data_IF_988308911118
#
_entry.id   IF_988308911118
#
_cell.length_a   1.000
_cell.length_b   1.000
_cell.length_c   1.000
_cell.angle_alpha   90.00
_cell.angle_beta   90.00
_cell.angle_gamma   90.00
#
_symmetry.space_group_name_H-M   'P 1'
#
loop_
_entity.id
_entity.type
_entity.pdbx_description
1 polymer ?
#
# COMPACT_ATOMS: atom_id res chain seq x y z
N UNK A 1 -30.29 1.00 16.92
CA UNK A 1 -29.31 0.52 17.03
C UNK A 1 -28.10 0.73 17.95
N UNK A 2 -27.75 -0.03 18.81
CA UNK A 2 -27.07 -0.17 19.91
C UNK A 2 -25.85 0.18 19.57
N UNK A 3 -24.83 0.76 20.71
CA UNK A 3 -23.26 0.66 20.09
C UNK A 3 -22.59 -0.30 19.98
N UNK A 4 -21.39 -0.64 19.11
CA UNK A 4 -21.20 -2.04 19.01
C UNK A 4 -20.18 -1.98 20.09
N UNK A 5 -20.55 -3.15 20.54
CA UNK A 5 -19.49 -3.44 21.53
C UNK A 5 -18.47 -4.21 21.40
N UNK A 6 -17.54 -3.70 21.73
CA UNK A 6 -15.73 -4.27 21.92
C UNK A 6 -15.24 -5.03 22.57
N UNK A 7 -15.25 -6.17 22.10
CA UNK A 7 -14.67 -7.22 22.55
C UNK A 7 -12.90 -7.62 22.90
N UNK A 8 -12.55 -7.43 23.90
CA UNK A 8 -11.15 -7.16 24.06
C UNK A 8 -10.68 -8.60 23.34
N UNK A 9 -9.16 -8.35 22.73
CA UNK A 9 -8.72 -9.23 22.02
C UNK A 9 -7.94 -10.21 22.98
N UNK A 10 -7.64 -11.59 22.66
CA UNK A 10 -6.75 -12.30 23.33
C UNK A 10 -5.02 -12.07 23.13
N UNK A 11 -4.56 -11.53 21.82
CA UNK A 11 -3.39 -11.07 21.44
C UNK A 11 -3.01 -10.35 22.18
N UNK A 12 -1.54 -11.06 22.28
CA UNK A 12 -0.73 -10.09 22.61
C UNK A 12 -0.46 -8.54 21.77
N UNK A 13 0.31 -7.91 22.91
CA UNK A 13 0.34 -6.27 22.41
C UNK A 13 1.84 -6.85 21.06
N UNK A 14 2.71 -7.30 21.65
CA UNK A 14 3.52 -7.97 20.46
C UNK A 14 2.68 -8.60 19.07
N UNK A 15 1.82 -9.63 19.06
CA UNK A 15 1.58 -10.46 18.39
C UNK A 15 0.61 -9.57 17.47
N UNK A 16 0.01 -8.42 17.79
CA UNK A 16 -0.80 -7.18 17.29
C UNK A 16 0.56 -6.29 16.75
N UNK A 17 1.11 -5.71 17.27
CA UNK A 17 2.48 -4.86 16.20
C UNK A 17 3.20 -5.75 15.67
N UNK A 18 3.48 -6.98 15.41
CA UNK A 18 3.82 -7.96 14.23
C UNK A 18 2.61 -7.85 13.21
N UNK A 19 1.34 -7.97 13.51
CA UNK A 19 1.08 -8.29 12.77
C UNK A 19 0.05 -6.61 11.71
N UNK A 20 0.41 -5.68 12.78
CA UNK A 20 0.48 -4.72 11.63
C UNK A 20 1.18 -4.18 11.05
N UNK A 21 2.98 -4.54 10.93
CA UNK A 21 3.94 -4.78 10.46
C UNK A 21 3.56 -5.64 9.54
N UNK A 22 3.26 -6.88 9.29
CA UNK A 22 2.75 -7.84 8.21
C UNK A 22 1.94 -6.92 7.43
N UNK A 23 0.83 -6.58 7.50
CA UNK A 23 -0.24 -6.13 7.53
C UNK A 23 0.22 -4.89 5.84
N UNK A 24 1.28 -3.45 6.43
CA UNK A 24 1.63 -3.13 5.96
C UNK A 24 3.02 -3.47 4.74
N UNK A 25 3.70 -4.39 4.64
CA UNK A 25 4.46 -5.68 3.85
C UNK A 25 3.35 -5.70 3.25
N UNK A 26 2.11 -6.07 3.21
CA UNK A 26 1.16 -6.80 2.35
C UNK A 26 0.94 -6.04 1.34
N UNK A 27 0.16 -4.73 2.11
CA UNK A 27 0.03 -3.44 1.27
C UNK A 27 0.89 -3.28 0.47
N UNK A 28 2.25 -2.81 1.28
CA UNK A 28 3.62 -2.61 -0.23
C UNK A 28 3.37 -3.07 -1.27
N UNK A 29 3.04 -4.38 -0.93
CA UNK A 29 3.27 -5.49 -2.09
C UNK A 29 2.37 -5.51 -3.01
N UNK A 30 1.27 -5.25 -2.99
CA UNK A 30 -0.40 -4.47 -3.79
C UNK A 30 0.23 -3.38 -4.05
N UNK A 31 0.72 -2.18 -3.62
CA UNK A 31 0.84 -1.05 -4.62
C UNK A 31 1.95 -1.30 -5.27
N UNK A 32 3.25 -1.86 -5.25
CA UNK A 32 3.75 -2.84 -6.42
C UNK A 32 2.92 -2.89 -7.54
N UNK A 33 2.14 -3.69 -7.37
CA UNK A 33 1.50 -4.83 -8.47
C UNK A 33 0.91 -3.71 -9.26
N UNK A 34 -0.13 -3.02 -8.58
CA UNK A 34 -0.63 -2.11 -9.40
C UNK A 34 0.09 -0.77 -10.05
N UNK A 35 1.81 -0.28 -9.58
CA UNK A 35 2.49 0.40 -9.90
C UNK A 35 2.90 -0.24 -11.94
N UNK A 36 3.17 -1.72 -11.19
CA UNK A 36 3.66 -2.45 -12.45
C UNK A 36 2.52 -2.68 -13.44
N UNK A 37 1.34 -2.91 -13.07
CA UNK A 37 0.24 -3.35 -14.22
C UNK A 37 0.03 -1.82 -14.88
N UNK A 38 0.15 -0.28 -14.60
CA UNK A 38 0.43 1.05 -15.09
C UNK A 38 1.56 0.97 -15.88
N UNK A 39 2.46 0.59 -15.32
CA UNK A 39 3.67 0.86 -16.27
C UNK A 39 3.52 -0.08 -17.82
N UNK A 40 3.17 -1.20 -17.68
CA UNK A 40 2.67 -2.20 -18.68
C UNK A 40 1.61 -1.68 -19.76
N UNK A 41 0.74 -1.20 -19.02
CA UNK A 41 -0.60 -0.45 -19.51
C UNK A 41 0.59 0.92 -20.35
N UNK A 42 1.07 1.52 -19.81
CA UNK A 42 1.95 2.79 -20.53
C UNK A 42 2.22 2.40 -21.71
N UNK A 43 3.00 0.99 -21.40
CA UNK A 43 3.78 0.85 -22.74
C UNK A 43 3.44 0.00 -23.47
N UNK A 44 2.05 -0.46 -23.61
CA UNK A 44 1.20 -1.40 -24.78
C UNK A 44 0.52 0.27 -25.13
N UNK A 45 0.19 0.84 -24.58
CA UNK A 45 -0.69 2.23 -25.50
C UNK A 45 0.79 2.95 -26.38
N UNK A 46 1.88 3.02 -25.63
CA UNK A 46 3.18 3.51 -26.82
C UNK A 46 3.24 2.40 -27.72
N UNK A 47 3.08 1.58 -27.70
CA UNK A 47 3.29 0.24 -28.71
C UNK A 47 2.53 0.25 -29.74
N UNK A 48 1.23 0.95 -29.38
CA UNK A 48 0.21 0.63 -30.08
C UNK A 48 0.21 1.20 -31.66
N UNK A 49 -0.30 0.67 -32.96
CA UNK A 49 -0.11 1.65 -33.82
C UNK A 49 -1.49 2.44 -34.28
N UNK A 50 -0.92 3.53 -34.67
CA UNK A 50 -2.07 4.41 -34.88
C UNK A 50 -2.42 5.36 -33.15
N UNK A 51 -1.91 5.00 -31.94
CA UNK A 51 -1.63 6.04 -30.96
C UNK A 51 -1.13 7.73 -31.53
N UNK A 52 -2.50 8.27 -30.99
CA UNK A 52 -2.08 9.62 -31.46
C UNK A 52 -1.00 10.25 -30.28
N UNK A 53 -0.58 11.51 -30.31
CA UNK A 53 -0.33 12.20 -29.10
C UNK A 53 -0.53 12.69 -28.01
N UNK A 54 -2.12 12.34 -28.34
CA UNK A 54 -3.32 12.87 -27.80
C UNK A 54 -3.19 11.51 -26.45
N UNK A 55 -3.42 10.37 -27.40
CA UNK A 55 -3.54 9.26 -26.31
C UNK A 55 -2.75 8.73 -25.42
N UNK A 56 -0.92 9.26 -25.86
CA UNK A 56 0.00 8.99 -25.24
C UNK A 56 -0.27 10.10 -23.72
N UNK A 57 -0.48 11.25 -24.39
CA UNK A 57 -0.65 11.99 -23.26
C UNK A 57 -1.57 11.91 -22.02
N UNK A 58 -2.67 11.66 -22.85
CA UNK A 58 -3.71 10.73 -21.70
C UNK A 58 -3.22 9.18 -20.70
N UNK A 59 -2.61 8.88 -21.48
CA UNK A 59 -2.22 7.64 -20.48
C UNK A 59 -1.50 8.08 -19.77
N UNK A 60 -0.74 8.69 -20.42
CA UNK A 60 0.72 9.54 -19.47
C UNK A 60 0.04 10.09 -18.21
N UNK A 61 -0.94 11.18 -18.39
CA UNK A 61 -1.40 11.81 -16.82
C UNK A 61 -2.18 10.86 -16.40
N UNK A 62 -3.41 9.74 -16.91
CA UNK A 62 -3.54 8.70 -16.25
C UNK A 62 -2.52 7.56 -14.78
N UNK A 63 -2.18 7.54 -16.04
CA UNK A 63 -0.43 6.56 -15.04
C UNK A 63 0.07 7.86 -13.61
N UNK A 64 0.10 9.17 -14.09
CA UNK A 64 0.55 10.16 -13.19
C UNK A 64 -0.14 9.92 -11.66
N UNK A 65 -1.26 10.09 -12.33
CA UNK A 65 -2.78 10.04 -11.10
C UNK A 65 -2.45 9.03 -10.22
N UNK A 66 -2.34 7.52 -10.96
CA UNK A 66 -2.52 6.51 -10.30
C UNK A 66 -1.01 6.53 -9.21
N UNK A 67 0.27 7.21 -9.70
CA UNK A 67 1.54 7.29 -9.16
C UNK A 67 0.99 8.13 -7.85
N UNK A 68 0.76 9.41 -7.71
CA UNK A 68 0.79 10.16 -6.92
C UNK A 68 -0.12 9.32 -6.00
N UNK A 69 -1.43 8.91 -6.34
CA UNK A 69 -2.26 8.14 -5.18
C UNK A 69 -1.28 6.78 -4.29
N UNK A 70 -0.69 6.09 -5.32
CA UNK A 70 0.09 5.49 -4.65
C UNK A 70 0.99 5.79 -3.79
N UNK A 71 1.63 7.19 -3.94
CA UNK A 71 2.69 7.72 -3.48
C UNK A 71 1.65 8.11 -1.86
N UNK A 72 0.53 8.67 -1.83
CA UNK A 72 -0.17 9.17 -0.45
C UNK A 72 -0.53 8.19 0.33
N UNK A 73 -0.60 6.95 -0.67
CA UNK A 73 -0.87 5.56 0.35
C UNK A 73 0.52 5.21 0.77
N UNK A 74 1.55 5.77 0.20
CA UNK A 74 2.96 4.68 1.42
C UNK A 74 2.84 5.85 1.98
N UNK A 75 2.97 6.86 2.45
CA UNK A 75 3.28 7.88 3.32
C UNK A 75 2.30 7.61 4.24
N UNK A 76 0.74 7.24 4.14
CA UNK A 76 -0.07 6.77 5.04
C UNK A 76 0.77 5.18 5.94
N UNK A 77 1.11 4.46 4.93
CA UNK A 77 2.14 3.46 5.83
C UNK A 77 2.92 3.50 6.31
N UNK A 78 3.83 4.88 6.11
CA UNK A 78 5.21 5.17 6.44
C UNK A 78 4.27 5.49 8.23
N UNK A 79 3.61 6.17 8.06
CA UNK A 79 3.33 6.64 9.21
C UNK A 79 2.63 5.78 10.00
N UNK A 80 1.64 5.18 9.59
CA UNK A 80 1.66 4.05 10.59
C UNK A 80 2.78 2.70 10.95
N UNK A 81 3.49 3.20 11.12
CA UNK A 81 5.18 2.01 10.58
C UNK A 81 5.58 3.10 12.17
N UNK A 82 5.96 4.43 11.90
CA UNK A 82 5.94 5.22 12.40
C UNK A 82 5.69 5.41 13.94
N UNK A 83 4.50 4.90 14.41
CA UNK A 83 3.69 5.00 15.52
C UNK A 83 3.87 3.64 16.63
N UNK A 84 5.09 2.87 16.09
CA UNK A 84 6.10 1.70 16.67
C UNK A 84 7.04 1.75 16.89
N UNK A 85 7.92 3.12 15.94
CA UNK A 85 8.98 3.08 16.22
C UNK A 85 9.73 3.14 17.54
N UNK A 86 9.40 4.36 18.44
CA UNK A 86 9.95 4.08 20.12
C UNK A 86 8.94 2.92 20.68
N UNK A 87 8.57 1.71 20.21
CA UNK A 87 7.36 0.90 21.15
C UNK A 87 7.61 -0.36 20.34
N UNK A 88 8.92 -0.82 19.43
CA UNK A 88 8.83 -1.98 19.58
C UNK A 88 8.79 -2.91 20.52
N UNK A 89 8.30 -3.93 20.18
CA UNK A 89 7.83 -5.36 20.91
C UNK A 89 9.02 -6.74 21.19
N UNK A 90 9.78 -6.68 21.72
CA UNK A 90 10.93 -7.61 21.89
C UNK A 90 9.98 -8.74 22.25
N UNK A 91 9.68 -9.43 21.27
CA UNK A 91 9.63 -11.45 21.38
C UNK A 91 9.96 -12.12 21.97
N UNK A 92 9.91 -12.86 23.36
CA UNK A 92 10.76 -13.88 23.61
C UNK A 92 11.19 -14.06 22.04
N UNK A 93 12.44 -15.05 22.46
CA UNK A 93 12.63 -15.67 21.01
C UNK A 93 12.18 -17.22 21.09
N UNK A 94 11.68 -17.95 22.73
CA UNK A 94 10.51 -18.51 23.13
C UNK A 94 9.14 -18.93 22.76
N UNK A 95 8.85 -19.56 21.64
CA UNK A 95 6.90 -19.94 21.36
C UNK A 95 6.50 -20.95 22.72
#
# INVERSE_FOLDING_TARGET
MGMPVITPSTTTRCQSITDVIQSVALEQTALSHILNAEGEKLQKIIAMQGATSADIMAANKSVRTMVDSVARLEMILQAKLSLFEDCLCVCPPTV
#
